data_IF_906713327123
#
_entry.id   IF_906713327123
#
_cell.length_a   1.000
_cell.length_b   1.000
_cell.length_c   1.000
_cell.angle_alpha   90.00
_cell.angle_beta   90.00
_cell.angle_gamma   90.00
#
_symmetry.space_group_name_H-M   'P 1'
#
loop_
_entity.id
_entity.type
_entity.pdbx_description
1 polymer ?
#
# COMPACT_ATOMS: atom_id res chain seq x y z
N UNK A 1 -6.88 14.72 -4.92
CA UNK A 1 -7.08 13.11 -4.89
C UNK A 1 -6.26 12.27 -4.29
N UNK A 2 -6.76 11.21 -3.56
CA UNK A 2 -6.19 9.94 -2.63
C UNK A 2 -6.75 8.81 -3.49
N UNK A 3 -5.18 8.08 -4.07
CA UNK A 3 -5.72 6.76 -4.65
C UNK A 3 -4.97 5.75 -3.66
N UNK A 4 -5.97 5.00 -2.85
CA UNK A 4 -5.80 3.77 -2.15
C UNK A 4 -5.63 2.74 -3.13
N UNK A 5 -4.56 2.02 -3.22
CA UNK A 5 -4.02 1.02 -4.30
C UNK A 5 -4.73 -0.19 -3.48
N UNK A 6 -5.60 -0.65 -3.57
CA UNK A 6 -6.27 -2.23 -3.26
C UNK A 6 -6.64 -2.52 -3.96
N UNK A 7 -6.13 -3.77 -4.62
CA UNK A 7 -6.42 -4.89 -5.68
C UNK A 7 -7.42 -5.77 -4.98
N UNK A 8 -8.56 -5.47 -4.91
CA UNK A 8 -9.71 -6.51 -4.32
C UNK A 8 -9.71 -8.19 -5.85
N UNK A 9 -10.55 -9.00 -5.01
CA UNK A 9 -10.43 -9.82 -6.34
C UNK A 9 -10.84 -9.60 -7.74
N UNK A 10 -10.22 -10.47 -8.70
CA UNK A 10 -10.30 -10.02 -10.25
C UNK A 10 -11.79 -9.87 -10.61
N UNK A 11 -11.96 -8.63 -10.89
CA UNK A 11 -13.06 -8.23 -11.82
C UNK A 11 -13.22 -8.72 -13.31
N UNK A 12 -14.20 -9.00 -13.02
CA UNK A 12 -14.85 -9.51 -15.09
C UNK A 12 -15.06 -8.85 -15.44
N UNK A 13 -14.47 -8.42 -16.86
CA UNK A 13 -15.11 -7.31 -17.95
C UNK A 13 -16.92 -7.94 -18.04
N UNK A 14 -17.98 -6.92 -17.91
CA UNK A 14 -19.03 -7.31 -18.18
C UNK A 14 -19.65 -7.89 -19.56
N UNK A 15 -18.63 -7.24 -20.42
CA UNK A 15 -19.17 -7.66 -21.62
C UNK A 15 -18.01 -8.83 -22.58
N UNK A 16 -17.20 -8.69 -22.30
CA UNK A 16 -15.52 -9.69 -22.84
C UNK A 16 -15.62 -10.90 -22.06
N UNK A 17 -15.91 -10.69 -20.67
CA UNK A 17 -15.75 -12.27 -19.75
C UNK A 17 -13.98 -12.18 -19.67
N UNK A 18 -13.06 -11.31 -20.05
CA UNK A 18 -11.95 -11.24 -19.91
C UNK A 18 -11.65 -10.75 -18.21
N UNK A 19 -10.56 -11.55 -17.80
CA UNK A 19 -10.37 -10.62 -16.56
C UNK A 19 -9.34 -9.84 -17.04
N UNK A 20 -9.38 -8.50 -16.03
CA UNK A 20 -8.65 -7.20 -16.30
C UNK A 20 -7.63 -7.55 -14.73
N UNK A 21 -6.84 -8.23 -14.82
CA UNK A 21 -5.99 -8.19 -13.89
C UNK A 21 -4.78 -7.03 -14.28
N UNK A 22 -5.46 -5.49 -13.59
CA UNK A 22 -3.98 -4.94 -13.80
C UNK A 22 -3.28 -5.19 -12.11
N UNK A 23 -2.11 -5.13 -12.54
CA UNK A 23 -1.71 -5.63 -11.19
C UNK A 23 -1.03 -4.08 -10.14
N UNK A 24 -0.95 -4.08 -9.22
CA UNK A 24 -0.50 -3.02 -8.37
C UNK A 24 0.00 -2.41 -9.28
N UNK A 25 1.03 -2.62 -9.39
CA UNK A 25 1.88 -2.58 -10.69
C UNK A 25 2.06 -1.64 -11.75
N UNK A 26 0.69 -2.21 -12.30
CA UNK A 26 0.47 -1.58 -13.80
C UNK A 26 -0.47 -0.12 -13.78
N UNK A 27 -1.36 -0.16 -12.38
CA UNK A 27 -2.27 0.84 -12.01
C UNK A 27 -1.21 1.94 -11.46
N UNK A 28 -0.37 1.66 -11.07
CA UNK A 28 0.62 3.13 -10.24
C UNK A 28 1.84 3.53 -11.48
N UNK A 29 2.00 2.24 -12.43
CA UNK A 29 2.79 2.96 -13.78
C UNK A 29 1.39 4.16 -14.62
N UNK A 30 0.44 3.21 -14.53
CA UNK A 30 -0.67 4.76 -15.59
C UNK A 30 -0.92 5.56 -14.73
N UNK A 31 -0.76 5.48 -13.29
CA UNK A 31 -1.00 7.14 -12.41
C UNK A 31 -0.09 7.96 -12.78
N UNK A 32 1.34 7.26 -12.61
CA UNK A 32 2.06 8.07 -13.14
C UNK A 32 2.27 8.65 -14.48
N UNK A 33 2.10 7.50 -15.38
CA UNK A 33 1.90 8.34 -16.91
C UNK A 33 0.58 9.59 -17.22
N UNK A 34 -0.25 9.50 -16.92
CA UNK A 34 -1.79 10.44 -16.89
C UNK A 34 -0.97 11.90 -15.68
N UNK A 35 -0.23 11.67 -14.82
CA UNK A 35 0.04 13.14 -14.19
C UNK A 35 0.32 12.84 -12.28
N UNK A 36 -0.55 11.58 -12.16
CA UNK A 36 -0.48 11.58 -10.52
C UNK A 36 1.38 11.79 -9.92
N UNK A 37 1.10 12.13 -8.76
CA UNK A 37 2.60 12.16 -8.24
C UNK A 37 2.33 11.87 -6.81
N UNK A 38 1.20 11.64 -6.20
CA UNK A 38 0.61 10.88 -4.93
C UNK A 38 0.35 9.81 -4.46
N UNK A 39 1.21 9.12 -4.00
CA UNK A 39 0.54 7.78 -3.96
C UNK A 39 0.36 7.34 -2.22
N UNK A 40 -0.34 6.70 -2.22
CA UNK A 40 -1.34 6.05 -0.38
C UNK A 40 -1.41 4.94 -0.34
N UNK A 41 0.07 4.61 0.41
CA UNK A 41 -0.29 2.96 0.71
C UNK A 41 -0.07 2.86 2.18
N UNK A 42 -0.28 1.03 2.40
CA UNK A 42 -0.21 0.87 3.96
C UNK A 42 0.70 -0.33 4.03
N UNK A 43 1.38 -0.37 5.14
CA UNK A 43 1.85 -1.84 5.56
C UNK A 43 1.74 -2.88 5.69
N UNK A 44 0.00 -2.87 5.33
CA UNK A 44 -0.76 -4.54 4.90
C UNK A 44 -0.61 -5.00 3.65
N UNK A 45 -1.02 -3.64 2.94
CA UNK A 45 -1.36 -4.20 1.61
C UNK A 45 -0.24 -5.33 0.96
N UNK A 46 0.61 -5.83 1.76
CA UNK A 46 1.99 -6.56 0.71
C UNK A 46 1.97 -6.15 -0.48
N UNK A 47 2.00 -5.37 -1.06
CA UNK A 47 2.05 -4.56 -2.39
C UNK A 47 3.41 -3.59 -2.65
N UNK A 48 3.93 -3.31 -1.67
CA UNK A 48 4.98 -2.55 -1.55
C UNK A 48 6.13 -3.10 -2.80
N UNK A 49 6.19 -4.04 -2.65
CA UNK A 49 7.20 -4.68 -3.92
C UNK A 49 6.56 -4.22 -5.76
N UNK A 50 5.46 -4.40 -5.54
CA UNK A 50 4.86 -4.53 -7.00
C UNK A 50 4.61 -2.38 -7.13
N UNK A 51 4.55 -1.74 -5.75
CA UNK A 51 4.71 -0.66 -5.65
C UNK A 51 6.08 0.20 -6.35
N UNK A 52 7.22 -0.51 -5.52
CA UNK A 52 8.45 -0.21 -5.69
C UNK A 52 9.25 -0.63 -7.08
N UNK A 53 8.78 -1.36 -8.00
CA UNK A 53 8.74 -1.71 -9.16
C UNK A 53 8.47 -0.68 -10.55
N UNK A 54 7.01 -0.16 -9.96
CA UNK A 54 6.53 0.65 -11.11
C UNK A 54 7.29 1.81 -11.05
N UNK A 55 7.99 2.23 -9.35
CA UNK A 55 8.17 3.51 -9.11
C UNK A 55 9.79 3.81 -9.71
N UNK A 56 10.30 2.53 -9.60
CA UNK A 56 11.87 2.56 -10.50
C UNK A 56 11.99 2.38 -11.81
N UNK A 57 11.36 1.76 -12.88
CA UNK A 57 10.66 1.45 -13.62
C UNK A 57 10.40 3.27 -14.19
N UNK A 58 9.81 3.83 -13.65
CA UNK A 58 9.08 5.15 -13.89
C UNK A 58 9.92 6.54 -14.06
N UNK A 59 11.41 5.74 -13.01
CA UNK A 59 12.46 7.16 -12.46
C UNK A 59 13.62 6.18 -14.20
N UNK A 60 13.83 5.42 -13.93
CA UNK A 60 14.45 4.79 -15.09
C UNK A 60 14.26 5.25 -16.73
N UNK A 61 12.65 5.16 -16.99
CA UNK A 61 12.58 5.31 -17.76
C UNK A 61 12.20 7.31 -18.25
N UNK A 62 12.60 8.34 -17.32
CA UNK A 62 12.73 9.89 -17.17
C UNK A 62 11.53 10.23 -17.10
N UNK A 63 10.27 9.20 -16.27
CA UNK A 63 9.14 10.32 -16.76
C UNK A 63 8.80 10.47 -15.46
N UNK A 64 9.21 10.41 -14.45
CA UNK A 64 9.28 10.70 -12.96
C UNK A 64 11.12 11.22 -12.10
N UNK A 65 10.39 12.04 -11.45
CA UNK A 65 12.05 12.05 -10.57
C UNK A 65 11.14 11.46 -8.72
N UNK A 66 12.44 10.46 -8.25
CA UNK A 66 11.72 10.61 -7.09
C UNK A 66 11.77 11.26 -5.84
N UNK A 67 12.06 12.99 -6.34
CA UNK A 67 11.79 13.94 -5.20
C UNK A 67 10.53 14.66 -5.72
N UNK A 68 9.84 14.35 -7.08
CA UNK A 68 8.42 14.98 -7.51
C UNK A 68 7.42 13.63 -7.08
N UNK A 69 7.92 12.83 -6.49
CA UNK A 69 7.19 11.63 -6.00
C UNK A 69 6.31 12.26 -4.94
N UNK A 70 5.22 12.17 -4.15
CA UNK A 70 4.65 12.10 -2.70
C UNK A 70 4.42 10.78 -2.50
N UNK A 71 4.93 9.76 -1.41
CA UNK A 71 4.60 9.13 -0.96
C UNK A 71 4.39 8.91 0.25
N UNK A 72 2.89 8.39 1.15
CA UNK A 72 2.54 8.41 2.14
C UNK A 72 2.42 6.78 2.45
N UNK A 73 2.82 6.25 3.73
CA UNK A 73 2.29 5.10 4.59
C UNK A 73 1.88 5.00 5.05
N UNK A 74 1.34 4.33 6.22
CA UNK A 74 0.48 4.35 7.45
C UNK A 74 0.85 2.85 8.55
N UNK A 75 0.89 3.58 9.83
CA UNK A 75 1.55 2.72 11.12
C UNK A 75 0.37 2.04 11.51
N UNK A 76 0.22 0.37 10.88
CA UNK A 76 -0.84 -0.24 11.39
C UNK A 76 -1.23 -0.43 13.10
N UNK A 77 -2.42 -0.76 13.50
CA UNK A 77 -2.27 -0.46 14.73
C UNK A 77 -1.90 -1.31 15.99
N UNK A 78 -1.43 -2.36 15.27
CA UNK A 78 -0.94 -3.50 16.09
C UNK A 78 0.30 -3.16 16.77
N UNK A 79 1.06 -1.91 15.91
CA UNK A 79 2.64 -1.27 15.90
C UNK A 79 2.54 0.22 17.06
N UNK A 80 1.15 0.58 17.72
CA UNK A 80 1.24 1.94 18.10
C UNK A 80 1.30 1.62 19.86
N UNK A 81 2.94 0.81 20.21
CA UNK A 81 3.49 0.85 21.82
C UNK A 81 4.44 1.98 20.99
N UNK A 82 5.32 2.88 21.27
CA UNK A 82 6.12 3.88 21.35
C UNK A 82 7.49 2.88 20.62
N UNK A 83 7.66 2.15 21.42
CA UNK A 83 9.50 1.25 20.87
C UNK A 83 8.94 0.56 19.54
N UNK A 84 7.47 0.20 18.97
CA UNK A 84 7.84 -0.94 18.20
C UNK A 84 7.08 0.02 16.75
N UNK A 85 7.05 1.22 17.01
CA UNK A 85 6.27 2.24 16.05
C UNK A 85 7.72 2.40 14.97
N UNK A 86 8.91 1.99 14.99
CA UNK A 86 9.99 2.75 14.53
C UNK A 86 10.42 1.17 13.06
N UNK A 87 9.95 -0.40 13.61
CA UNK A 87 10.02 -0.85 12.81
C UNK A 87 9.75 -1.50 11.62
N UNK A 88 8.15 -0.92 11.82
CA UNK A 88 7.16 -1.08 10.70
C UNK A 88 7.91 -0.47 9.66
N UNK A 89 8.10 1.30 10.03
CA UNK A 89 7.98 2.15 9.26
C UNK A 89 9.59 1.94 8.11
N UNK A 90 10.80 1.47 8.95
CA UNK A 90 11.86 1.13 8.28
C UNK A 90 11.52 -0.14 7.78
N UNK A 91 10.94 -1.16 7.95
CA UNK A 91 10.82 -2.48 6.91
C UNK A 91 9.40 -1.95 5.48
N UNK A 92 8.42 -0.60 5.75
CA UNK A 92 8.26 -0.07 4.49
C UNK A 92 9.04 0.82 3.93
N UNK A 93 9.99 1.13 4.47
CA UNK A 93 10.79 1.51 3.57
C UNK A 93 11.96 0.71 2.68
N UNK A 94 12.25 0.21 3.86
CA UNK A 94 13.38 -1.21 2.80
C UNK A 94 12.67 -1.86 2.12
N UNK A 95 11.42 -2.03 1.86
CA UNK A 95 10.14 -2.52 0.80
C UNK A 95 10.47 -1.88 -0.46
N UNK A 96 9.93 -0.87 -0.34
CA UNK A 96 9.92 0.36 -1.20
C UNK A 96 10.91 0.85 -1.76
N UNK A 97 11.98 0.62 -0.93
CA UNK A 97 13.76 0.85 -1.49
C UNK A 97 13.85 2.50 -1.33
N UNK A 98 13.41 3.28 -0.45
CA UNK A 98 12.89 4.36 -0.03
C UNK A 98 14.31 5.04 0.93
N UNK A 99 14.69 6.22 0.81
CA UNK A 99 15.27 7.15 1.84
C UNK A 99 14.32 7.63 2.68
N UNK A 100 13.22 8.12 2.60
CA UNK A 100 12.19 8.77 3.53
C UNK A 100 10.77 8.49 2.59
N UNK A 101 9.79 8.63 3.30
CA UNK A 101 8.45 8.91 3.52
C UNK A 101 7.87 10.16 3.41
N UNK A 102 7.33 10.94 2.58
CA UNK A 102 6.45 12.49 2.70
C UNK A 102 5.87 12.46 3.99
N UNK A 103 5.12 11.28 4.01
CA UNK A 103 3.85 11.12 5.13
C UNK A 103 4.20 9.85 5.92
N UNK A 104 4.21 9.96 7.25
CA UNK A 104 3.70 8.70 8.16
C UNK A 104 2.37 8.39 8.92
N UNK A 105 1.49 8.13 8.73
CA UNK A 105 0.19 8.17 9.56
C UNK A 105 -0.04 7.35 10.09
N UNK A 106 -0.68 7.18 11.45
CA UNK A 106 -1.53 6.10 12.10
C UNK A 106 -2.49 5.91 11.33
N UNK A 107 -2.56 4.62 11.11
CA UNK A 107 -3.76 3.82 9.97
C UNK A 107 -5.23 3.78 11.06
N UNK A 108 -5.43 3.83 11.98
CA UNK A 108 -6.27 4.19 13.10
C UNK A 108 -5.94 4.65 14.25
N UNK A 109 -6.81 5.01 15.23
CA UNK A 109 -6.93 5.09 16.09
C UNK A 109 -7.07 4.72 17.45
N UNK A 110 -6.94 3.64 17.10
CA UNK A 110 -7.58 2.20 17.95
C UNK A 110 -6.00 1.47 18.16
N UNK A 111 -5.26 1.00 19.12
CA UNK A 111 -4.57 0.22 18.92
C UNK A 111 -5.03 -1.32 19.15
N UNK A 112 -4.80 -2.33 18.98
CA UNK A 112 -4.34 -3.96 18.91
C UNK A 112 -3.46 -4.41 18.99
N UNK A 113 -3.90 -5.85 20.43
CA UNK A 113 -2.60 -6.63 20.87
C UNK A 113 -2.49 -7.64 19.65
N UNK A 114 -1.15 -7.48 19.19
CA UNK A 114 -0.54 -9.01 18.63
C UNK A 114 -1.25 -10.20 19.37
N UNK A 115 -2.13 -11.28 18.75
CA UNK A 115 -2.09 -12.59 19.35
C UNK A 115 -1.10 -13.57 18.82
N UNK A 116 -0.92 -14.64 19.42
CA UNK A 116 0.18 -15.10 19.22
C UNK A 116 0.71 -15.50 18.29
N UNK A 117 -0.67 -15.98 17.17
CA UNK A 117 -1.02 -16.47 15.80
C UNK A 117 -0.35 -15.41 14.90
N UNK A 118 -0.37 -14.11 14.80
CA UNK A 118 0.34 -13.07 14.15
C UNK A 118 1.36 -12.63 13.87
N UNK A 119 2.09 -13.12 15.05
CA UNK A 119 4.13 -13.40 14.32
C UNK A 119 4.62 -14.60 13.66
N UNK A 120 3.67 -15.56 13.85
CA UNK A 120 4.07 -17.09 12.91
C UNK A 120 3.48 -16.15 11.20
N UNK A 121 2.91 -15.45 10.87
CA UNK A 121 2.25 -15.05 9.89
C UNK A 121 2.22 -13.82 9.90
N UNK A 122 3.22 -13.08 9.81
CA UNK A 122 3.00 -11.30 9.05
C UNK A 122 2.39 -11.11 8.45
N UNK A 123 1.06 -10.97 7.97
CA UNK A 123 -0.26 -10.12 7.35
C UNK A 123 -1.66 -11.11 6.51
N UNK A 124 -1.08 -12.71 6.76
CA UNK A 124 -2.11 -13.55 6.02
C UNK A 124 -3.46 -13.42 6.62
N UNK A 125 -3.72 -13.09 7.91
CA UNK A 125 -5.25 -13.17 8.64
C UNK A 125 -5.31 -11.35 9.02
N UNK A 126 -4.25 -10.41 8.62
CA UNK A 126 -4.44 -8.93 8.68
C UNK A 126 -5.02 -8.20 7.34
N UNK A 127 -4.49 -8.90 6.34
CA UNK A 127 -4.84 -8.62 4.90
C UNK A 127 -6.11 -8.73 4.51
N UNK A 128 -6.67 -9.90 5.10
CA UNK A 128 -8.21 -9.84 5.37
C UNK A 128 -9.07 -9.26 6.23
N UNK A 129 -8.50 -9.20 7.31
CA UNK A 129 -9.11 -7.68 7.73
C UNK A 129 -8.78 -6.26 7.37
N UNK A 130 -7.81 -6.17 6.88
CA UNK A 130 -8.12 -4.98 6.20
C UNK A 130 -9.28 -4.93 4.72
N UNK A 131 -9.03 -6.03 4.63
CA UNK A 131 -10.00 -5.89 3.41
C UNK A 131 -11.74 -5.78 3.96
N UNK A 132 -12.00 -6.79 4.78
CA UNK A 132 -13.09 -6.76 5.45
C UNK A 132 -13.58 -5.20 6.07
N UNK A 133 -12.44 -4.82 6.61
CA UNK A 133 -12.94 -3.34 7.42
C UNK A 133 -12.84 -2.39 6.28
N UNK A 134 -12.39 -2.14 5.30
CA UNK A 134 -12.67 -1.28 3.81
C UNK A 134 -13.47 -1.16 3.55
N UNK A 135 -13.80 -2.75 3.18
CA UNK A 135 -15.58 -2.80 2.45
C UNK A 135 -15.87 -2.58 3.04
N UNK A 136 -16.23 -3.12 4.34
CA UNK A 136 -17.43 -2.21 5.63
C UNK A 136 -17.63 -0.47 5.42
N UNK A 137 -16.85 0.16 5.17
CA UNK A 137 -16.08 1.73 5.08
C UNK A 137 -16.25 2.28 3.25
N UNK A 138 -16.69 1.52 2.37
CA UNK A 138 -17.06 1.93 1.43
C UNK A 138 -18.58 1.47 0.20
N UNK A 139 -19.27 0.84 1.73
CA UNK A 139 -20.48 0.33 1.61
C UNK A 139 -21.56 0.86 2.64
N UNK A 140 -22.64 1.42 2.35
CA UNK A 140 -23.24 2.09 3.30
C UNK A 140 -24.19 0.73 3.97
#
# INVERSE_FOLDING_TARGET
VRFFFYLGEPAKHPLTGNTWRRTVKDTVMFAIDVGYHHFDCAYLCQNESEIRDALQEKIEEDVVRQADLFIVSKLWSTFHERPMVKEPGQKTLAALQLDYLDLYLIHWPMGFKILRQDIETPGSHLSELCHFFLWDQTYP
#
